data_IF_157285822509
#
_entry.id   IF_157285822509
#
_cell.length_a   1.000
_cell.length_b   1.000
_cell.length_c   1.000
_cell.angle_alpha   90.00
_cell.angle_beta   90.00
_cell.angle_gamma   90.00
#
_symmetry.space_group_name_H-M   'P 1'
#
loop_
_entity.id
_entity.type
_entity.pdbx_description
1 polymer ?
#
# COMPACT_ATOMS: atom_id res chain seq x y z
N UNK A 1 -16.03 -1.94 -3.60
CA UNK A 1 -14.94 -1.62 -2.54
C UNK A 1 -15.18 0.26 -2.53
N UNK A 2 -15.48 0.87 -1.62
CA UNK A 2 -15.29 2.60 -1.73
C UNK A 2 -14.09 2.96 -2.90
N UNK A 3 -14.18 4.05 -3.44
CA UNK A 3 -12.71 4.93 -4.36
C UNK A 3 -12.44 5.23 -3.24
N UNK A 4 -11.03 5.78 -3.23
CA UNK A 4 -10.14 6.36 -2.17
C UNK A 4 -9.46 7.63 -3.32
N UNK A 5 -10.70 9.14 -2.97
CA UNK A 5 -10.18 9.97 -3.52
C UNK A 5 -9.18 10.68 -3.33
N UNK A 6 -8.73 11.52 -4.16
CA UNK A 6 -7.54 12.34 -4.24
C UNK A 6 -7.62 12.92 -2.60
N UNK A 7 -8.12 13.89 -1.79
CA UNK A 7 -8.59 14.28 -0.78
C UNK A 7 -8.32 13.32 0.05
N UNK A 8 -8.66 12.55 0.49
CA UNK A 8 -8.51 11.51 1.41
C UNK A 8 -7.21 10.74 1.20
N UNK A 9 -6.62 10.36 -0.47
CA UNK A 9 -5.44 9.54 0.00
C UNK A 9 -4.34 10.23 0.70
N UNK A 10 -3.93 11.47 0.49
CA UNK A 10 -3.02 12.20 1.38
C UNK A 10 -3.21 11.94 2.88
N UNK A 11 -4.25 12.16 3.09
CA UNK A 11 -4.32 11.73 4.67
C UNK A 11 -4.12 10.24 5.27
N UNK A 12 -4.93 9.55 4.14
CA UNK A 12 -4.24 7.88 4.27
C UNK A 12 -2.72 7.74 4.18
N UNK A 13 -2.05 8.06 3.45
CA UNK A 13 -1.32 7.64 3.00
C UNK A 13 -0.17 8.06 4.53
N UNK A 14 -0.41 9.28 4.87
CA UNK A 14 0.07 10.01 6.00
C UNK A 14 -0.27 9.17 7.49
N UNK A 15 -1.21 8.51 7.75
CA UNK A 15 -1.73 7.38 8.63
C UNK A 15 -0.94 6.12 8.55
N UNK A 16 -0.60 5.60 7.57
CA UNK A 16 -0.51 4.86 7.39
C UNK A 16 1.50 4.60 7.50
N UNK A 17 2.04 5.74 7.19
CA UNK A 17 3.15 5.86 7.34
C UNK A 17 3.72 6.11 8.72
N UNK A 18 2.62 6.85 9.57
CA UNK A 18 2.79 6.88 11.15
C UNK A 18 2.60 5.75 11.79
N UNK A 19 1.73 5.00 11.47
CA UNK A 19 1.74 3.89 11.60
C UNK A 19 3.35 2.61 11.81
N UNK A 20 3.58 3.42 10.51
CA UNK A 20 5.10 1.80 9.80
C UNK A 20 6.24 2.27 10.86
N UNK A 21 6.27 4.10 11.36
CA UNK A 21 7.22 4.33 11.51
C UNK A 21 7.63 4.83 13.21
N UNK A 22 6.12 4.92 13.98
CA UNK A 22 6.12 5.22 15.12
C UNK A 22 5.39 3.83 15.94
N UNK A 23 4.58 3.24 15.63
CA UNK A 23 4.01 1.89 16.26
C UNK A 23 4.70 0.81 16.03
N UNK A 24 5.32 0.25 14.71
CA UNK A 24 5.58 -0.63 13.94
C UNK A 24 7.24 -0.56 14.00
N UNK A 25 7.80 0.82 14.33
CA UNK A 25 9.17 1.07 14.40
C UNK A 25 10.07 0.24 13.45
N UNK A 26 9.36 0.64 12.20
CA UNK A 26 9.72 0.17 10.73
C UNK A 26 10.32 1.51 10.08
N UNK A 27 10.38 1.41 8.59
CA UNK A 27 10.69 2.46 7.61
C UNK A 27 10.30 2.81 6.48
N UNK A 28 9.37 3.51 6.30
CA UNK A 28 9.02 3.65 4.89
C UNK A 28 9.79 4.04 3.59
N UNK A 29 9.98 3.41 2.64
CA UNK A 29 10.85 3.90 1.37
C UNK A 29 9.75 4.45 0.87
N UNK A 30 9.05 4.13 0.02
CA UNK A 30 7.88 4.66 -0.83
C UNK A 30 6.66 4.44 -0.47
N UNK A 31 5.43 4.67 -0.67
CA UNK A 31 4.36 4.56 -0.83
C UNK A 31 3.36 5.51 -1.65
N UNK A 32 2.62 4.68 -2.29
CA UNK A 32 1.58 5.32 -3.40
C UNK A 32 0.84 4.50 -3.78
N UNK A 33 -0.34 4.61 -4.57
CA UNK A 33 -1.64 4.10 -4.94
C UNK A 33 -2.67 4.52 -6.02
N UNK A 34 -3.37 4.01 -6.20
CA UNK A 34 -4.77 3.85 -6.98
C UNK A 34 -5.75 4.59 -6.18
N UNK A 35 -6.92 4.63 -7.01
CA UNK A 35 -8.35 4.80 -6.10
C UNK A 35 -8.76 3.51 -5.39
N UNK A 36 -8.60 2.66 -5.56
CA UNK A 36 -9.02 1.06 -5.55
C UNK A 36 -7.82 0.26 -4.33
N UNK A 37 -6.58 1.00 -4.91
CA UNK A 37 -5.49 0.12 -3.79
C UNK A 37 -4.60 1.03 -3.50
N UNK A 38 -3.28 0.28 -2.23
CA UNK A 38 -2.03 1.12 -1.94
C UNK A 38 -1.05 0.12 -2.01
N UNK A 39 0.27 1.06 -2.37
CA UNK A 39 1.52 -0.13 -2.62
C UNK A 39 2.50 0.67 -1.72
N UNK A 40 2.78 -0.43 -1.22
CA UNK A 40 4.11 0.67 0.09
C UNK A 40 5.27 -0.65 0.18
N UNK A 41 6.45 0.47 0.08
CA UNK A 41 7.55 -0.43 0.05
C UNK A 41 8.35 0.11 0.89
N UNK A 42 8.60 -0.52 1.84
CA UNK A 42 8.87 -0.54 3.41
C UNK A 42 10.01 -1.91 4.11
N UNK A 43 10.50 -1.25 5.08
CA UNK A 43 11.51 -2.61 5.81
C UNK A 43 10.45 -2.36 7.23
N UNK A 44 10.11 -3.56 7.51
CA UNK A 44 9.70 -3.76 8.39
C UNK A 44 10.30 -4.62 9.61
N UNK A 45 10.49 -3.90 10.52
CA UNK A 45 11.09 -4.39 12.13
C UNK A 45 10.95 -5.71 12.19
N UNK A 46 11.44 -6.37 12.37
CA UNK A 46 12.02 -7.94 12.23
C UNK A 46 11.27 -9.00 13.48
N UNK A 47 10.91 -7.92 14.44
CA UNK A 47 10.43 -8.20 15.51
C UNK A 47 8.62 -8.22 15.43
N UNK A 48 8.24 -8.04 13.94
CA UNK A 48 6.89 -7.83 13.92
C UNK A 48 6.56 -8.83 12.52
N UNK A 49 5.18 -9.55 12.66
CA UNK A 49 5.17 -10.43 11.67
C UNK A 49 3.82 -9.74 10.79
N UNK A 50 4.39 -10.16 9.34
CA UNK A 50 3.84 -9.30 8.10
C UNK A 50 2.43 -9.30 7.99
N UNK A 51 1.39 -10.56 8.48
CA UNK A 51 0.16 -10.79 8.88
C UNK A 51 -0.41 -9.90 9.91
N UNK A 52 0.55 -9.51 10.95
CA UNK A 52 -0.29 -9.01 12.14
C UNK A 52 0.01 -7.56 11.84
N UNK A 53 1.02 -7.05 11.43
CA UNK A 53 1.28 -6.11 10.45
C UNK A 53 -0.17 -5.32 9.65
N UNK A 54 0.09 -6.17 8.61
CA UNK A 54 -1.15 -5.95 7.48
C UNK A 54 -3.30 -5.98 7.92
N UNK A 55 -3.13 -6.57 9.37
CA UNK A 55 -4.56 -6.93 9.96
C UNK A 55 -4.59 -5.61 10.23
N UNK A 56 -3.88 -5.41 11.68
CA UNK A 56 -3.66 -3.71 12.05
C UNK A 56 -3.78 -2.20 11.54
N UNK A 57 -3.18 -2.57 9.97
CA UNK A 57 -3.02 -1.17 9.11
C UNK A 57 -4.76 -1.52 8.60
N UNK A 58 -5.06 -2.49 8.03
CA UNK A 58 -6.24 -2.18 7.06
C UNK A 58 -7.42 -2.62 8.70
N UNK A 59 -7.01 -3.14 9.46
CA UNK A 59 -8.04 -2.91 10.67
C UNK A 59 -8.62 -0.95 10.94
N UNK A 60 -7.40 -0.64 11.39
CA UNK A 60 -7.20 0.58 12.03
C UNK A 60 -7.71 2.08 10.70
N UNK A 61 -7.19 1.82 9.78
CA UNK A 61 -7.52 2.54 8.78
C UNK A 61 -8.98 2.49 8.07
N UNK A 62 -9.52 1.31 7.93
CA UNK A 62 -11.15 1.24 7.83
C UNK A 62 -11.97 2.22 8.53
N UNK A 63 -11.60 1.80 10.11
CA UNK A 63 -12.35 1.84 10.97
C UNK A 63 -12.03 3.75 11.07
N UNK A 64 -11.20 4.11 11.20
CA UNK A 64 -11.23 5.49 10.96
C UNK A 64 -11.86 5.99 9.39
N UNK A 65 -11.88 5.70 8.14
CA UNK A 65 -12.40 6.16 7.25
C UNK A 65 -14.06 6.00 7.63
N UNK A 66 -14.32 4.69 7.98
CA UNK A 66 -15.73 4.93 8.49
C UNK A 66 -16.25 5.86 9.53
N UNK A 67 -15.50 5.92 10.25
CA UNK A 67 -15.72 6.68 11.70
C UNK A 67 -15.92 8.44 11.25
N UNK A 68 -14.95 8.43 10.29
CA UNK A 68 -15.01 10.03 9.86
C UNK A 68 -15.86 9.92 8.88
N UNK A 69 -16.57 9.51 8.55
CA UNK A 69 -17.43 9.02 7.22
C UNK A 69 -16.61 9.94 5.53
N UNK A 70 -15.89 9.10 5.48
CA UNK A 70 -14.43 10.04 4.43
C UNK A 70 -15.12 9.17 3.19
N UNK A 71 -15.74 8.57 3.37
CA UNK A 71 -16.22 7.85 2.00
C UNK A 71 -17.87 7.42 1.74
N UNK A 72 -18.24 7.66 0.36
CA UNK A 72 -19.81 7.42 0.30
C UNK A 72 -20.77 6.72 0.95
N UNK A 73 -20.09 5.62 1.14
CA UNK A 73 -20.50 4.05 1.32
C UNK A 73 -19.45 3.18 2.52
N UNK A 74 -19.83 2.53 2.72
CA UNK A 74 -18.92 1.89 4.13
C UNK A 74 -17.58 1.62 3.17
N UNK A 75 -16.44 1.82 3.91
CA UNK A 75 -15.31 1.33 3.23
C UNK A 75 -14.62 0.25 4.03
N UNK A 76 -14.37 -1.11 3.06
CA UNK A 76 -13.72 -2.22 3.44
C UNK A 76 -12.34 -2.09 2.51
N UNK A 77 -10.95 -2.76 3.10
CA UNK A 77 -10.34 -2.92 2.52
C UNK A 77 -10.52 -4.88 1.93
N UNK A 78 -10.18 -5.00 0.68
CA UNK A 78 -10.42 -6.54 0.19
C UNK A 78 -9.15 -7.49 1.01
N UNK A 79 -9.68 -8.67 1.23
CA UNK A 79 -9.29 -9.41 2.23
C UNK A 79 -7.63 -9.83 1.68
N UNK A 80 -7.94 -10.13 0.86
CA UNK A 80 -6.34 -10.22 0.45
C UNK A 80 -5.44 -9.64 0.04
N UNK A 81 -4.27 -9.68 -0.36
CA UNK A 81 -3.14 -8.83 -0.39
C UNK A 81 -1.86 -9.40 -1.50
N UNK A 82 -0.90 -9.01 -1.69
CA UNK A 82 0.26 -9.49 -2.28
C UNK A 82 1.17 -8.60 -1.75
N UNK A 83 2.20 -9.55 -1.51
CA UNK A 83 3.46 -8.96 -0.36
C UNK A 83 4.54 -9.86 -1.36
N UNK A 84 5.59 -9.45 -1.34
CA UNK A 84 7.54 -9.84 -2.14
C UNK A 84 7.97 -9.30 -1.28
N UNK A 85 9.31 -9.71 -1.18
CA UNK A 85 10.25 -9.46 -0.70
C UNK A 85 10.99 -8.79 -1.79
N UNK A 86 11.79 -7.49 -1.47
CA UNK A 86 12.71 -6.83 -2.98
C UNK A 86 14.32 -6.85 -2.22
N UNK A 87 15.06 -7.36 -3.04
CA UNK A 87 16.76 -6.93 -3.07
C UNK A 87 17.01 -5.89 -2.93
N UNK A 88 18.02 -5.21 -2.33
CA UNK A 88 18.71 -4.23 -1.81
C UNK A 88 18.82 -3.26 -3.61
N UNK A 89 19.39 -4.47 -4.33
CA UNK A 89 19.82 -4.28 -5.24
C UNK A 89 18.52 -3.84 -6.36
N UNK A 90 17.39 -4.05 -6.15
CA UNK A 90 15.15 -4.11 -6.95
C UNK A 90 15.39 -2.51 -6.20
N UNK A 91 15.67 -2.07 -5.11
CA UNK A 91 14.93 -0.87 -4.52
C UNK A 91 14.36 0.39 -5.31
N UNK A 92 15.35 0.61 -5.92
CA UNK A 92 15.78 1.96 -7.30
C UNK A 92 14.23 1.24 -7.88
N UNK A 93 14.26 0.48 -8.58
CA UNK A 93 13.70 -0.16 -9.81
C UNK A 93 11.77 0.27 -9.05
N UNK A 94 11.72 -0.60 -8.18
CA UNK A 94 10.41 -0.92 -7.13
C UNK A 94 10.09 0.59 -7.03
N UNK A 95 10.83 1.51 -6.68
CA UNK A 95 10.30 2.68 -5.78
C UNK A 95 9.92 3.32 -6.90
N UNK A 96 10.55 3.60 -8.46
CA UNK A 96 10.03 4.38 -9.75
C UNK A 96 8.54 3.16 -10.11
N UNK A 97 8.32 2.10 -9.98
CA UNK A 97 6.93 1.10 -10.28
C UNK A 97 6.23 2.09 -9.78
N UNK A 98 6.22 2.51 -8.38
CA UNK A 98 5.18 2.79 -7.17
C UNK A 98 4.61 4.28 -7.23
N UNK A 99 5.97 5.37 -7.93
CA UNK A 99 5.99 6.36 -8.17
C UNK A 99 4.95 6.62 -9.39
N UNK A 100 5.04 5.71 -10.71
CA UNK A 100 4.57 6.19 -11.45
C UNK A 100 2.97 5.11 -11.75
N UNK A 101 2.67 4.75 -10.17
CA UNK A 101 1.85 3.76 -10.24
C UNK A 101 0.39 3.83 -10.40
N UNK A 102 -0.47 5.49 -10.73
CA UNK A 102 -1.35 5.99 -10.91
C UNK A 102 -1.47 6.18 -12.47
N UNK A 103 -0.03 6.40 -13.36
CA UNK A 103 -0.18 6.10 -15.08
C UNK A 103 -0.45 4.10 -15.36
N UNK A 104 0.43 3.62 -14.61
CA UNK A 104 -0.08 2.41 -14.58
C UNK A 104 -1.22 1.87 -14.62
N UNK A 105 -2.03 2.46 -13.55
CA UNK A 105 -3.57 1.89 -13.77
C UNK A 105 -4.35 2.55 -14.95
N UNK A 106 -3.85 3.10 -15.74
CA UNK A 106 -5.11 3.73 -16.31
C UNK A 106 -4.80 2.83 -17.56
N UNK A 107 -3.29 1.82 -17.61
CA UNK A 107 -3.53 1.23 -19.02
C UNK A 107 -3.47 -0.29 -18.53
N UNK A 108 -3.85 -0.63 -17.34
CA UNK A 108 -3.61 -2.00 -17.13
C UNK A 108 -4.13 -2.13 -15.50
N UNK A 109 -4.79 -3.32 -15.76
CA UNK A 109 -5.63 -3.60 -14.46
C UNK A 109 -4.16 -4.30 -13.44
N UNK A 110 -5.05 -4.26 -12.12
CA UNK A 110 -4.47 -4.70 -11.01
C UNK A 110 -3.77 -5.72 -11.37
N UNK A 111 -4.27 -6.79 -11.77
CA UNK A 111 -3.60 -8.09 -12.16
C UNK A 111 -2.30 -8.40 -13.33
N UNK A 112 -2.62 -7.41 -13.98
CA UNK A 112 -1.75 -7.08 -15.41
C UNK A 112 -0.32 -6.36 -14.83
N UNK A 113 -0.43 -5.35 -13.56
CA UNK A 113 0.65 -4.83 -13.36
C UNK A 113 1.30 -5.70 -12.14
N UNK A 114 0.40 -6.38 -11.53
CA UNK A 114 1.60 -7.68 -10.72
C UNK A 114 2.50 -8.72 -11.62
N UNK A 115 1.77 -9.30 -13.05
CA UNK A 115 2.38 -10.03 -13.67
C UNK A 115 3.30 -8.86 -13.98
N UNK A 116 3.12 -7.91 -14.79
CA UNK A 116 4.25 -7.26 -15.13
C UNK A 116 5.68 -6.93 -14.08
N UNK A 117 5.53 -6.74 -13.09
CA UNK A 117 6.14 -6.64 -11.93
C UNK A 117 6.33 -7.76 -12.06
N UNK A 118 6.54 -9.04 -11.35
CA UNK A 118 6.72 -10.45 -11.72
C UNK A 118 8.01 -10.77 -12.81
N UNK A 119 7.11 -10.27 -14.06
CA UNK A 119 8.33 -10.84 -15.03
C UNK A 119 9.36 -9.82 -15.71
N UNK A 120 9.37 -8.66 -14.84
CA UNK A 120 10.80 -8.01 -14.97
C UNK A 120 11.16 -7.84 -13.39
N UNK A 121 11.16 -8.67 -12.72
CA UNK A 121 12.36 -9.22 -11.99
C UNK A 121 11.98 -8.13 -10.59
N UNK A 122 10.62 -7.30 -10.37
CA UNK A 122 10.77 -6.29 -9.27
C UNK A 122 9.90 -6.93 -7.86
N UNK A 123 9.90 -8.11 -8.04
CA UNK A 123 9.25 -8.95 -6.74
C UNK A 123 10.74 -9.96 -6.67
N UNK A 124 10.98 -10.32 -5.50
CA UNK A 124 11.21 -11.87 -5.45
C UNK A 124 10.75 -12.48 -4.20
#
# INVERSE_FOLDING_TARGET
VPLISQTLEESLYYRIIFKITQEFKSKVININGTEDHVHILFNLNPVFNLSDFLRNVKGETSHWINHEELTDKKFAWQKSYFAYSVSERDLKKVSRYIDIQKEYHKQYSFLDECNFFLKNGGCN
#
